data_IF_865383450911
#
_entry.id   IF_865383450911
#
_cell.length_a   1.000
_cell.length_b   1.000
_cell.length_c   1.000
_cell.angle_alpha   90.00
_cell.angle_beta   90.00
_cell.angle_gamma   90.00
#
_symmetry.space_group_name_H-M   'P 1'
#
loop_
_entity.id
_entity.type
_entity.pdbx_description
1 polymer ?
#
# COMPACT_ATOMS: atom_id res chain seq x y z
N UNK A 1 56.79 -2.81 8.61
CA UNK A 1 56.18 -2.93 10.33
C UNK A 1 56.66 -1.63 10.58
N UNK A 2 56.82 -0.39 10.53
CA UNK A 2 57.62 0.53 11.26
C UNK A 2 56.17 1.84 11.34
N UNK A 3 55.37 1.66 10.13
CA UNK A 3 54.35 2.83 9.92
C UNK A 3 52.83 3.19 11.30
N UNK A 4 52.19 1.92 11.67
CA UNK A 4 51.85 1.91 12.64
C UNK A 4 51.79 3.10 14.09
N UNK A 5 53.32 2.47 14.49
CA UNK A 5 53.61 3.52 15.67
C UNK A 5 53.76 4.77 15.71
N UNK A 6 54.41 5.28 14.20
CA UNK A 6 54.79 6.62 14.14
C UNK A 6 53.02 7.23 14.05
N UNK A 7 52.03 6.60 13.48
CA UNK A 7 50.62 7.20 13.23
C UNK A 7 49.74 7.11 14.73
N UNK A 8 50.26 6.19 15.74
CA UNK A 8 50.03 6.57 16.79
C UNK A 8 50.58 7.40 17.47
N UNK A 9 51.78 7.99 17.61
CA UNK A 9 52.49 9.08 18.05
C UNK A 9 51.95 10.60 17.65
N UNK A 10 51.78 10.49 16.76
CA UNK A 10 51.00 11.91 16.03
C UNK A 10 49.87 11.81 16.56
N UNK A 11 48.97 11.11 16.80
CA UNK A 11 47.40 11.41 17.64
C UNK A 11 47.80 12.00 18.95
N UNK A 12 48.54 11.57 19.84
CA UNK A 12 49.10 11.49 20.60
C UNK A 12 49.29 13.02 21.13
N UNK A 13 49.60 13.24 20.38
CA UNK A 13 50.30 14.73 20.11
C UNK A 13 49.20 15.88 19.88
N UNK A 14 48.48 15.62 18.69
CA UNK A 14 47.05 16.26 18.42
C UNK A 14 46.21 16.20 19.56
N UNK A 15 46.52 16.04 20.76
CA UNK A 15 45.32 15.56 21.71
C UNK A 15 45.37 16.91 22.73
N UNK A 16 46.73 17.24 22.77
CA UNK A 16 46.73 18.35 23.92
C UNK A 16 46.83 19.31 23.23
N UNK A 17 46.18 19.70 22.33
CA UNK A 17 46.25 21.59 21.54
C UNK A 17 44.14 21.09 21.77
N UNK A 18 43.54 21.52 22.15
CA UNK A 18 42.00 21.28 22.51
C UNK A 18 41.47 22.02 21.34
N UNK A 19 41.15 21.28 20.74
CA UNK A 19 39.88 21.51 19.52
C UNK A 19 38.66 20.84 19.47
N UNK A 20 37.11 21.23 20.34
CA UNK A 20 36.18 20.56 20.08
C UNK A 20 35.98 19.48 18.72
N UNK A 21 35.52 18.29 19.47
CA UNK A 21 34.46 18.01 20.00
C UNK A 21 33.67 17.65 18.75
N UNK A 22 32.64 16.45 19.31
CA UNK A 22 31.53 16.08 18.46
C UNK A 22 31.37 15.07 17.03
N UNK A 23 32.87 14.85 16.63
CA UNK A 23 32.59 14.29 15.15
C UNK A 23 32.85 12.56 15.24
N UNK A 24 32.70 11.70 15.96
CA UNK A 24 33.65 10.51 15.97
C UNK A 24 32.80 9.38 16.90
N UNK A 25 31.31 9.20 16.67
CA UNK A 25 30.76 8.34 17.16
C UNK A 25 29.99 7.79 16.09
N UNK A 26 29.95 7.84 14.75
CA UNK A 26 29.25 7.51 13.61
C UNK A 26 30.08 6.49 13.13
N UNK A 27 30.79 5.80 13.89
CA UNK A 27 31.66 4.28 13.43
C UNK A 27 30.73 2.66 13.95
N UNK A 28 30.33 2.55 14.69
CA UNK A 28 30.39 1.44 15.60
C UNK A 28 28.97 0.72 15.77
N UNK A 29 29.03 -0.64 14.72
CA UNK A 29 27.93 -1.23 14.73
C UNK A 29 27.74 -2.21 15.73
N UNK A 30 26.03 -2.38 16.09
CA UNK A 30 25.21 -2.67 17.33
C UNK A 30 25.47 -4.17 18.06
N UNK A 31 26.73 -4.60 18.13
CA UNK A 31 27.14 -5.43 18.71
C UNK A 31 28.48 -5.39 19.91
N UNK A 32 28.97 -3.99 19.42
CA UNK A 32 29.91 -3.13 20.43
C UNK A 32 28.94 -2.71 21.83
N UNK A 33 28.04 -1.98 21.45
CA UNK A 33 27.10 -1.37 22.43
C UNK A 33 26.54 -2.49 23.16
N UNK A 34 26.29 -3.62 23.57
CA UNK A 34 25.93 -4.70 24.09
C UNK A 34 26.63 -5.08 25.37
N UNK A 35 28.12 -4.85 25.31
CA UNK A 35 29.70 -5.16 26.07
C UNK A 35 29.65 -4.16 27.22
N UNK A 36 29.36 -2.31 26.77
CA UNK A 36 29.15 -1.39 27.66
C UNK A 36 27.80 -1.14 28.81
N UNK A 37 27.28 -2.02 28.64
CA UNK A 37 25.64 -2.02 29.09
C UNK A 37 26.09 -2.89 30.23
N UNK A 38 26.24 -4.11 29.85
CA UNK A 38 26.74 -5.22 30.90
C UNK A 38 27.99 -5.13 31.98
N UNK A 39 29.12 -4.03 31.48
CA UNK A 39 30.10 -3.87 32.56
C UNK A 39 29.70 -2.91 33.40
N UNK A 40 28.85 -1.78 33.41
CA UNK A 40 28.46 -1.36 34.31
C UNK A 40 27.33 -2.01 35.54
N UNK A 41 27.08 -3.10 35.54
CA UNK A 41 26.19 -4.57 36.27
C UNK A 41 27.47 -4.87 37.38
N UNK A 42 28.83 -4.52 37.94
CA UNK A 42 28.92 -5.07 38.72
C UNK A 42 29.30 -3.93 40.06
N UNK A 43 28.81 -3.09 40.21
CA UNK A 43 29.31 -2.02 41.26
C UNK A 43 27.70 -1.79 41.99
N UNK A 44 27.67 -2.76 43.25
CA UNK A 44 26.28 -3.20 43.81
C UNK A 44 26.21 -1.87 44.63
N UNK A 45 24.66 -1.74 45.24
CA UNK A 45 24.43 -1.27 46.55
C UNK A 45 23.07 -0.38 46.51
N UNK A 46 22.44 -1.05 46.61
CA UNK A 46 20.82 -0.47 47.37
C UNK A 46 19.86 0.72 46.46
N UNK A 47 19.26 0.62 46.51
CA UNK A 47 18.73 1.85 46.26
C UNK A 47 17.07 2.13 45.13
N UNK A 48 16.22 1.11 45.55
CA UNK A 48 14.84 1.09 45.49
C UNK A 48 13.84 2.60 45.15
N UNK A 49 14.10 3.16 44.73
CA UNK A 49 13.06 4.18 43.77
C UNK A 49 12.57 4.25 42.53
N UNK A 50 11.13 4.33 42.09
CA UNK A 50 10.78 4.38 41.08
C UNK A 50 10.51 6.02 40.48
N UNK A 51 11.57 6.30 39.63
CA UNK A 51 10.32 7.10 38.57
C UNK A 51 11.24 7.10 37.09
N UNK A 52 9.95 6.92 36.30
CA UNK A 52 9.92 7.12 34.97
C UNK A 52 10.44 8.87 34.84
N UNK A 53 11.35 8.50 33.70
CA UNK A 53 11.77 9.82 33.35
C UNK A 53 12.11 9.57 32.09
N UNK A 54 11.57 8.82 31.31
CA UNK A 54 11.67 8.99 29.36
C UNK A 54 11.20 10.68 29.60
N UNK A 55 12.20 11.34 29.53
CA UNK A 55 11.82 12.90 28.99
C UNK A 55 11.36 12.66 27.48
N UNK A 56 10.50 12.90 27.25
CA UNK A 56 10.03 13.26 25.92
C UNK A 56 10.34 13.96 25.45
N UNK A 57 11.51 13.87 24.35
CA UNK A 57 12.62 14.56 23.58
C UNK A 57 10.80 14.99 22.54
N UNK A 58 10.44 16.23 22.82
CA UNK A 58 9.43 16.50 21.28
C UNK A 58 9.86 17.22 20.74
N UNK A 59 10.65 16.53 19.81
CA UNK A 59 11.47 17.19 18.54
C UNK A 59 10.19 17.80 17.45
N UNK A 60 9.58 18.75 18.04
CA UNK A 60 8.86 19.58 17.15
C UNK A 60 10.18 19.52 15.69
N UNK A 61 10.37 18.92 15.20
CA UNK A 61 10.94 19.18 13.32
C UNK A 61 10.27 18.05 12.63
N UNK A 62 9.70 18.63 11.49
CA UNK A 62 9.39 18.21 10.18
C UNK A 62 8.95 17.11 10.30
N UNK A 63 7.51 17.26 9.94
CA UNK A 63 6.36 16.70 9.37
C UNK A 63 5.43 17.54 8.79
N UNK A 64 5.72 18.33 8.32
CA UNK A 64 5.19 18.65 6.85
C UNK A 64 5.67 17.22 5.23
N UNK A 65 4.71 16.79 5.37
CA UNK A 65 4.04 15.96 4.75
C UNK A 65 5.35 15.45 3.71
N UNK A 66 6.12 13.99 4.10
CA UNK A 66 5.77 13.02 2.98
C UNK A 66 4.29 12.90 2.63
N UNK A 67 3.75 13.60 1.84
CA UNK A 67 2.19 13.67 1.08
C UNK A 67 2.43 12.27 1.12
N UNK A 68 1.19 11.48 1.23
CA UNK A 68 1.26 10.30 0.90
C UNK A 68 0.86 9.72 -0.67
N UNK A 69 1.62 9.08 -0.99
CA UNK A 69 1.78 9.02 -2.49
C UNK A 69 0.57 8.06 -2.58
N UNK A 70 -0.54 8.18 -1.81
CA UNK A 70 -1.65 7.90 -1.73
C UNK A 70 -2.80 8.83 -1.83
N UNK A 71 -2.19 10.22 -1.90
CA UNK A 71 -3.04 11.50 -1.35
C UNK A 71 -3.43 11.69 -3.17
N UNK A 72 -2.56 11.25 -4.18
CA UNK A 72 -3.09 11.77 -5.65
C UNK A 72 -4.58 11.40 -6.03
N UNK A 73 -4.56 12.48 -6.14
CA UNK A 73 -6.76 12.19 -6.70
C UNK A 73 -6.83 11.31 -8.02
N UNK A 74 -7.10 9.48 -7.64
CA UNK A 74 -7.07 9.00 -9.02
C UNK A 74 -7.85 9.27 -9.64
N UNK A 75 -7.14 8.83 -11.20
CA UNK A 75 -8.23 9.64 -12.18
C UNK A 75 -9.81 9.15 -12.16
N UNK A 76 -10.76 9.35 -12.14
CA UNK A 76 -12.46 9.11 -12.44
C UNK A 76 -12.17 8.12 -13.43
N UNK A 77 -13.39 7.06 -13.83
CA UNK A 77 -13.31 6.31 -14.53
C UNK A 77 -13.91 7.30 -15.95
N UNK A 78 -14.39 8.22 -15.87
CA UNK A 78 -14.27 8.72 -16.97
C UNK A 78 -13.34 9.99 -17.78
N UNK A 79 -12.58 10.08 -16.75
CA UNK A 79 -11.39 10.73 -17.12
C UNK A 79 -10.31 9.59 -17.64
N UNK A 80 -10.18 8.38 -17.05
CA UNK A 80 -9.35 7.20 -17.70
C UNK A 80 -10.18 7.25 -19.30
N UNK A 81 -11.41 6.83 -19.25
CA UNK A 81 -12.09 6.78 -20.75
C UNK A 81 -11.64 7.77 -21.19
N UNK A 82 -11.79 8.57 -21.05
CA UNK A 82 -11.67 10.18 -21.99
C UNK A 82 -10.06 9.69 -22.52
N UNK A 83 -8.55 9.52 -21.79
CA UNK A 83 -7.65 9.43 -21.66
C UNK A 83 -7.17 8.22 -22.69
N UNK A 84 -7.60 6.56 -22.34
CA UNK A 84 -7.91 5.92 -23.65
C UNK A 84 -8.14 6.30 -24.30
N UNK A 85 -9.07 6.43 -25.02
CA UNK A 85 -9.68 7.12 -26.68
C UNK A 85 -8.76 8.35 -26.91
N UNK A 86 -8.43 9.15 -26.27
CA UNK A 86 -7.55 10.13 -26.92
C UNK A 86 -5.98 9.42 -27.16
N UNK A 87 -5.41 8.35 -26.30
CA UNK A 87 -4.19 7.93 -27.17
C UNK A 87 -4.43 7.23 -27.74
N UNK A 88 -5.59 6.43 -28.15
CA UNK A 88 -5.95 6.19 -29.55
C UNK A 88 -6.55 6.64 -30.57
N UNK A 89 -6.12 8.09 -30.47
CA UNK A 89 -6.54 9.04 -31.49
C UNK A 89 -7.94 8.43 -32.12
N UNK A 90 -8.81 8.36 -31.46
CA UNK A 90 -10.27 8.25 -31.77
C UNK A 90 -11.08 10.08 -31.21
N UNK A 91 -11.97 10.33 -32.26
CA UNK A 91 -13.13 11.39 -31.69
C UNK A 91 -13.85 10.65 -30.89
N UNK A 92 -14.35 11.30 -30.16
CA UNK A 92 -15.26 11.03 -29.30
C UNK A 92 -16.43 10.88 -29.98
N UNK A 93 -16.91 11.46 -31.35
CA UNK A 93 -18.38 10.93 -32.03
C UNK A 93 -17.78 9.40 -32.45
N UNK A 94 -16.58 9.24 -33.22
CA UNK A 94 -16.54 7.49 -33.62
C UNK A 94 -16.48 7.08 -32.32
N UNK A 95 -16.02 6.95 -31.63
CA UNK A 95 -16.00 6.37 -30.55
C UNK A 95 -17.51 5.92 -29.91
N UNK A 96 -18.52 7.03 -29.58
CA UNK A 96 -19.60 7.01 -29.53
C UNK A 96 -20.30 5.76 -30.30
N UNK A 97 -20.21 6.25 -31.76
CA UNK A 97 -20.67 4.74 -32.60
C UNK A 97 -20.23 3.67 -32.23
N UNK A 98 -19.38 3.56 -32.19
CA UNK A 98 -18.48 2.21 -32.25
C UNK A 98 -18.87 1.29 -30.76
N UNK A 99 -19.03 1.87 -29.59
CA UNK A 99 -19.66 2.06 -28.51
C UNK A 99 -21.48 1.57 -28.54
N UNK A 100 -22.06 2.49 -29.66
CA UNK A 100 -23.46 2.24 -29.62
C UNK A 100 -24.39 2.84 -28.70
N UNK A 101 -23.42 4.59 -28.13
CA UNK A 101 -24.43 5.09 -27.58
C UNK A 101 -24.49 6.71 -28.08
N UNK A 102 -25.37 7.35 -27.64
CA UNK A 102 -25.04 9.01 -27.60
C UNK A 102 -23.80 9.64 -27.69
N UNK A 103 -23.20 10.42 -28.36
CA UNK A 103 -22.32 11.58 -28.07
C UNK A 103 -22.55 12.07 -27.33
N UNK A 104 -23.72 12.79 -26.85
CA UNK A 104 -24.23 13.40 -25.56
C UNK A 104 -23.86 12.84 -24.39
N UNK A 105 -24.42 11.18 -24.43
CA UNK A 105 -23.93 10.69 -23.23
C UNK A 105 -22.71 10.46 -22.94
N UNK A 106 -21.81 9.97 -24.18
CA UNK A 106 -20.20 9.83 -24.19
C UNK A 106 -19.99 10.45 -23.14
N UNK A 107 -20.08 12.31 -23.52
CA UNK A 107 -19.18 13.66 -22.97
C UNK A 107 -19.51 13.54 -21.77
N UNK A 108 -21.34 12.64 -20.49
CA UNK A 108 -21.60 13.04 -19.70
C UNK A 108 -20.55 12.00 -19.31
N UNK A 109 -20.47 10.64 -19.72
CA UNK A 109 -19.15 9.70 -18.60
C UNK A 109 -18.37 10.05 -18.69
N UNK A 110 -17.17 11.21 -19.64
CA UNK A 110 -15.99 11.30 -19.78
C UNK A 110 -15.77 12.35 -19.00
N UNK A 111 -16.82 12.98 -18.28
CA UNK A 111 -16.83 14.49 -17.41
C UNK A 111 -17.32 13.78 -15.83
N UNK A 112 -18.00 12.60 -15.34
CA UNK A 112 -18.05 11.68 -14.30
C UNK A 112 -19.19 12.40 -14.18
N UNK A 113 -20.24 13.17 -15.34
CA UNK A 113 -21.39 13.45 -14.72
C UNK A 113 -22.64 12.40 -14.56
N UNK A 114 -22.77 11.53 -15.15
CA UNK A 114 -23.51 10.51 -15.17
C UNK A 114 -22.55 9.33 -15.22
N UNK A 115 -23.10 8.24 -14.04
CA UNK A 115 -22.71 7.00 -14.41
C UNK A 115 -22.98 5.49 -14.92
N UNK A 116 -22.90 5.11 -15.83
CA UNK A 116 -22.68 3.92 -16.91
C UNK A 116 -23.00 3.04 -16.49
N UNK A 117 -24.22 2.37 -16.97
CA UNK A 117 -24.51 0.56 -16.94
C UNK A 117 -23.49 0.14 -17.69
N UNK A 118 -23.31 -0.80 -16.20
CA UNK A 118 -22.55 -2.16 -16.58
C UNK A 118 -22.39 -2.80 -17.62
N UNK A 119 -23.55 -2.72 -18.62
CA UNK A 119 -23.29 -3.17 -20.11
C UNK A 119 -22.70 -2.35 -21.06
N UNK A 120 -22.80 -0.63 -20.32
CA UNK A 120 -22.01 0.33 -21.18
C UNK A 120 -20.31 0.14 -21.25
N UNK A 121 -20.18 0.01 -19.43
CA UNK A 121 -18.73 -0.03 -19.66
C UNK A 121 -18.23 -1.41 -20.16
N UNK A 122 -18.60 -2.21 -20.14
CA UNK A 122 -17.88 -3.61 -21.25
C UNK A 122 -17.79 -3.29 -22.75
N UNK A 123 -19.00 -2.64 -23.32
CA UNK A 123 -18.81 -1.97 -24.81
C UNK A 123 -17.65 -1.02 -24.49
N UNK A 124 -18.09 -0.51 -23.98
CA UNK A 124 -16.88 0.88 -24.20
C UNK A 124 -15.27 -0.07 -23.39
N UNK A 125 -15.32 -1.06 -22.63
CA UNK A 125 -14.21 -1.89 -22.09
C UNK A 125 -13.44 -2.45 -23.72
N UNK A 126 -14.35 -3.37 -24.06
CA UNK A 126 -14.15 -3.59 -25.76
C UNK A 126 -13.87 -2.99 -26.43
N UNK A 127 -14.30 -1.68 -27.08
CA UNK A 127 -13.99 -0.70 -27.82
C UNK A 127 -12.66 -0.09 -27.67
N UNK A 128 -12.01 -0.24 -26.34
CA UNK A 128 -10.56 0.28 -25.86
C UNK A 128 -9.73 -0.99 -25.91
N UNK A 129 -9.98 -2.38 -25.97
CA UNK A 129 -9.39 -3.57 -26.48
C UNK A 129 -9.00 -4.32 -24.92
N UNK A 130 -9.72 -3.54 -23.78
CA UNK A 130 -9.35 -4.03 -22.06
C UNK A 130 -10.44 -4.99 -21.55
N UNK A 131 -10.42 -4.66 -20.31
CA UNK A 131 -11.29 -5.33 -19.73
C UNK A 131 -12.06 -3.97 -18.65
N UNK A 132 -13.44 -4.13 -18.33
CA UNK A 132 -13.70 -3.77 -17.52
C UNK A 132 -13.42 -3.41 -15.89
N UNK A 133 -13.25 -5.04 -15.57
CA UNK A 133 -12.04 -4.99 -14.36
C UNK A 133 -10.67 -3.73 -14.39
N UNK A 134 -9.97 -3.89 -15.65
CA UNK A 134 -9.22 -2.92 -15.58
C UNK A 134 -9.30 -1.47 -15.75
N UNK A 135 -10.48 -1.20 -16.02
CA UNK A 135 -11.07 -0.15 -16.16
C UNK A 135 -11.24 0.89 -14.56
N UNK A 136 -11.94 -0.10 -14.13
CA UNK A 136 -12.69 0.04 -12.34
C UNK A 136 -10.98 -0.25 -11.59
N UNK A 137 -10.07 -0.74 -11.76
CA UNK A 137 -8.47 -0.71 -11.41
C UNK A 137 -8.22 0.47 -11.35
N UNK A 138 -7.98 1.25 -12.68
CA UNK A 138 -7.41 2.07 -12.79
C UNK A 138 -7.82 3.43 -12.44
N UNK A 139 -9.17 3.42 -12.27
CA UNK A 139 -10.13 4.61 -11.45
C UNK A 139 -10.27 4.15 -10.12
N UNK A 140 -9.49 2.89 -9.04
CA UNK A 140 -9.57 2.84 -8.14
C UNK A 140 -10.76 2.79 -7.20
N UNK A 141 -11.70 2.26 -7.96
CA UNK A 141 -13.24 1.75 -7.91
C UNK A 141 -13.08 0.45 -7.38
N UNK A 142 -11.92 -0.45 -7.64
CA UNK A 142 -12.05 -1.71 -7.09
C UNK A 142 -11.85 -1.29 -6.17
N UNK A 143 -12.37 -1.77 -4.25
CA UNK A 143 -12.02 -1.42 -2.71
C UNK A 143 -10.54 -2.85 -3.67
N UNK A 144 -9.34 -2.75 -3.55
CA UNK A 144 -8.48 -3.25 -3.26
C UNK A 144 -9.43 -3.98 -1.88
N UNK A 145 -9.75 -5.12 -1.49
CA UNK A 145 -9.81 -5.57 -0.51
C UNK A 145 -8.86 -5.34 0.27
N UNK A 146 -9.51 -4.45 1.48
CA UNK A 146 -8.22 -3.84 2.10
C UNK A 146 -8.02 -5.26 2.97
N UNK A 147 -6.30 -5.32 2.40
CA UNK A 147 -5.42 -5.88 3.12
C UNK A 147 -6.02 -5.41 4.76
N UNK A 148 -6.48 -6.34 5.47
CA UNK A 148 -7.10 -6.47 6.39
C UNK A 148 -5.99 -5.53 7.47
N UNK A 149 -5.95 -4.82 8.16
CA UNK A 149 -5.43 -3.69 9.01
C UNK A 149 -4.78 -4.75 9.77
N UNK A 150 -3.50 -5.90 9.63
CA UNK A 150 -3.50 -7.03 10.30
C UNK A 150 -2.60 -7.84 9.94
N UNK A 151 -2.45 -8.51 10.42
CA UNK A 151 -0.86 -9.74 9.78
C UNK A 151 -1.54 -10.39 8.67
N UNK A 152 -1.46 -10.34 7.32
CA UNK A 152 -1.85 -11.35 6.40
C UNK A 152 -1.64 -12.60 6.60
N UNK A 153 -2.64 -13.77 6.11
CA UNK A 153 -2.57 -15.06 6.95
C UNK A 153 -0.89 -15.69 6.47
N UNK A 154 -0.90 -15.58 5.67
CA UNK A 154 0.64 -15.65 4.58
C UNK A 154 1.96 -15.30 5.70
N UNK A 155 1.59 -14.15 6.09
CA UNK A 155 2.68 -13.84 7.19
C UNK A 155 2.73 -14.54 8.47
N UNK A 156 1.22 -14.63 9.20
CA UNK A 156 1.07 -15.44 10.29
C UNK A 156 1.74 -17.03 10.26
N UNK A 157 1.65 -17.29 9.17
CA UNK A 157 2.01 -18.99 8.76
C UNK A 157 3.91 -18.72 8.65
N UNK A 158 3.92 -17.73 8.36
CA UNK A 158 5.79 -17.31 8.08
C UNK A 158 6.09 -17.35 9.62
N UNK A 159 5.61 -16.45 10.06
CA UNK A 159 5.89 -15.63 11.53
C UNK A 159 5.55 -17.11 12.91
N UNK A 160 4.76 -18.29 12.57
CA UNK A 160 4.41 -18.70 13.69
C UNK A 160 5.72 -20.04 13.77
N UNK A 161 6.11 -20.24 15.31
CA UNK A 161 7.27 -20.59 15.57
C UNK A 161 6.93 -22.03 15.87
N UNK A 162 6.07 -22.70 16.20
CA UNK A 162 5.57 -24.36 15.95
C UNK A 162 5.41 -25.03 14.76
N UNK A 163 5.96 -23.67 13.40
CA UNK A 163 6.05 -24.80 11.79
C UNK A 163 7.41 -24.86 11.88
N UNK A 164 7.88 -26.43 11.65
CA UNK A 164 9.03 -26.48 11.05
C UNK A 164 9.19 -25.77 9.52
N UNK A 165 10.21 -25.59 8.38
CA UNK A 165 10.56 -24.88 7.35
C UNK A 165 9.40 -25.74 6.47
N UNK A 166 9.59 -27.62 6.66
CA UNK A 166 8.71 -28.22 5.67
C UNK A 166 7.36 -28.01 5.37
N UNK A 167 6.51 -27.54 6.84
CA UNK A 167 5.21 -27.68 7.11
C UNK A 167 5.12 -25.79 6.76
N UNK A 168 5.59 -24.91 7.01
CA UNK A 168 5.68 -23.84 6.59
C UNK A 168 5.16 -23.29 5.10
N UNK A 169 6.44 -24.29 4.35
CA UNK A 169 5.95 -24.52 3.01
C UNK A 169 4.57 -24.89 2.53
N UNK A 170 4.53 -26.32 3.14
CA UNK A 170 3.59 -26.74 2.85
C UNK A 170 2.20 -26.09 2.65
N UNK A 171 2.06 -25.59 3.89
CA UNK A 171 0.92 -24.49 4.08
C UNK A 171 0.39 -23.29 3.48
N UNK A 172 2.05 -22.67 2.95
CA UNK A 172 1.77 -21.60 2.18
C UNK A 172 1.33 -22.05 0.39
N UNK A 173 1.82 -23.11 0.13
CA UNK A 173 1.53 -23.95 -1.23
C UNK A 173 0.10 -24.13 -1.25
N UNK A 174 -0.85 -24.92 -0.32
CA UNK A 174 -1.95 -25.09 -0.07
C UNK A 174 -3.18 -23.71 -0.19
N UNK A 175 -2.98 -22.72 0.27
CA UNK A 175 -3.02 -21.50 0.85
C UNK A 175 -3.03 -20.95 -0.43
N UNK A 176 -2.22 -21.03 -1.10
CA UNK A 176 -1.73 -20.70 -2.40
C UNK A 176 -2.82 -20.79 -3.75
N UNK A 177 -2.69 -22.21 -3.80
CA UNK A 177 -3.87 -22.85 -4.37
C UNK A 177 -4.87 -22.58 -4.70
N UNK A 178 -5.82 -22.23 -3.12
CA UNK A 178 -6.83 -21.91 -2.96
C UNK A 178 -7.54 -20.88 -2.97
N UNK A 179 -6.37 -19.70 -3.05
CA UNK A 179 -6.86 -18.20 -3.23
C UNK A 179 -6.25 -17.92 -4.64
N UNK A 180 -5.16 -18.71 -5.37
CA UNK A 180 -4.73 -18.56 -7.04
C UNK A 180 -5.96 -19.23 -8.28
N UNK A 181 -6.39 -20.13 -7.33
CA UNK A 181 -7.41 -21.16 -8.01
C UNK A 181 -8.58 -20.62 -8.53
N UNK A 182 -8.96 -21.60 -10.34
CA UNK A 182 -10.25 -21.39 -10.37
C UNK A 182 -10.93 -21.41 -9.73
N UNK A 183 -11.74 -22.00 -8.52
CA UNK A 183 -12.28 -22.19 -7.61
C UNK A 183 -12.73 -20.49 -6.89
N UNK A 184 -11.62 -19.63 -6.43
CA UNK A 184 -11.95 -17.99 -6.00
C UNK A 184 -12.79 -17.28 -6.95
N UNK A 185 -12.54 -17.76 -8.91
CA UNK A 185 -13.11 -17.08 -9.49
C UNK A 185 -14.61 -17.24 -9.61
N UNK A 186 -14.57 -18.74 -9.04
CA UNK A 186 -15.93 -19.12 -9.16
C UNK A 186 -16.87 -19.03 -8.22
N UNK A 187 -16.69 -18.42 -6.95
CA UNK A 187 -16.88 -18.16 -5.70
C UNK A 187 -17.93 -16.79 -6.05
N UNK A 188 -16.88 -16.12 -6.47
CA UNK A 188 -17.26 -14.40 -6.60
C UNK A 188 -18.10 -14.01 -7.48
N UNK A 189 -18.45 -15.28 -8.51
CA UNK A 189 -19.62 -15.08 -9.70
C UNK A 189 -20.71 -15.70 -9.31
N UNK A 190 -20.77 -16.24 -8.02
CA UNK A 190 -21.45 -17.31 -7.92
C UNK A 190 -22.46 -16.10 -6.29
N UNK A 191 -22.31 -14.92 -5.88
CA UNK A 191 -22.86 -14.60 -5.04
C UNK A 191 -24.55 -14.55 -5.61
N UNK A 192 -25.16 -14.96 -4.87
CA UNK A 192 -26.57 -14.95 -5.35
C UNK A 192 -27.42 -13.22 -5.12
N UNK A 193 -27.04 -12.96 -6.69
CA UNK A 193 -28.14 -11.39 -6.79
C UNK A 193 -29.39 -11.78 -5.84
N UNK A 194 -29.48 -11.29 -4.87
CA UNK A 194 -30.87 -10.98 -4.36
C UNK A 194 -31.64 -10.45 -5.09
N UNK A 195 -32.82 -11.10 -5.46
CA UNK A 195 -33.83 -10.36 -6.76
C UNK A 195 -33.89 -9.14 -6.07
N UNK A 196 -34.28 -8.51 -5.82
CA UNK A 196 -34.51 -7.19 -5.26
C UNK A 196 -35.82 -6.72 -6.10
N UNK A 197 -36.67 -7.43 -6.56
CA UNK A 197 -37.55 -7.25 -7.14
C UNK A 197 -38.94 -7.64 -6.71
N UNK A 198 -39.93 -6.71 -5.93
CA UNK A 198 -40.99 -6.27 -5.93
C UNK A 198 -41.48 -5.18 -5.53
N UNK A 199 -41.14 -3.58 -6.16
CA UNK A 199 -42.38 -2.81 -5.88
C UNK A 199 -43.31 -2.65 -6.26
N UNK A 200 -44.34 -2.58 -5.92
CA UNK A 200 -45.71 -2.27 -6.34
C UNK A 200 -46.10 -1.40 -7.13
N UNK A 201 -46.06 -1.15 -8.53
CA UNK A 201 -46.55 0.27 -9.01
C UNK A 201 -48.29 0.81 -8.82
N UNK A 202 -48.83 1.88 -8.07
CA UNK A 202 -49.84 1.93 -7.97
C UNK A 202 -50.61 2.52 -9.67
N UNK A 203 -51.63 1.17 -10.08
CA UNK A 203 -52.52 1.49 -10.98
C UNK A 203 -53.06 2.88 -11.06
N UNK A 204 -52.86 3.83 -12.44
CA UNK A 204 -53.40 4.86 -12.79
C UNK A 204 -54.86 4.41 -13.16
N UNK A 205 -55.62 5.22 -12.56
CA UNK A 205 -57.14 4.57 -12.52
C UNK A 205 -57.64 6.41 -13.37
N UNK A 206 -58.20 5.56 -14.64
CA UNK A 206 -58.84 6.43 -15.10
C UNK A 206 -60.13 7.03 -14.73
N UNK A 207 -60.14 8.18 -14.93
CA UNK A 207 -61.65 8.93 -14.45
C UNK A 207 -61.37 10.64 -14.77
#
# INVERSE_FOLDING_TARGET
>A
MQDAHEVLRRARQQRAEGIAGDEFLEGLGGRAFRLVVEALALFGGRGLLILCHVRKRTRARRVYARRSLADEPQPSLGEIIRRQRELGEISMRQFADVVGISNPYLSQIERGLRAPSERVVDAIADALRTTSLALYEQAGLLEAEDEPEGTSVPDAIRADPRLGPAQRRALLGVYDAFVSGPGARQMRRRRPETDGEAEPQPERADS
#
